data_IF_556015731814
#
_entry.id   IF_556015731814
#
_cell.length_a   1.000
_cell.length_b   1.000
_cell.length_c   1.000
_cell.angle_alpha   90.00
_cell.angle_beta   90.00
_cell.angle_gamma   90.00
#
_symmetry.space_group_name_H-M   'P 1'
#
loop_
_entity.id
_entity.type
_entity.pdbx_description
1 polymer ?
#
# COMPACT_ATOMS: atom_id res chain seq x y z
N UNK A 1 -31.43 7.15 3.33
CA UNK A 1 -30.74 6.70 2.14
C UNK A 1 -29.50 6.76 2.00
N UNK A 2 -28.74 6.52 1.26
CA UNK A 2 -27.34 7.22 0.93
C UNK A 2 -27.64 7.51 -0.65
N UNK A 3 -27.44 8.98 -1.42
CA UNK A 3 -27.71 9.60 -2.31
C UNK A 3 -26.59 8.74 -3.15
N UNK A 4 -26.64 8.61 -4.48
CA UNK A 4 -26.38 7.87 -5.70
C UNK A 4 -25.25 8.49 -5.86
N UNK A 5 -24.70 9.61 -5.22
CA UNK A 5 -23.06 10.68 -5.09
C UNK A 5 -22.48 9.74 -4.10
N UNK A 6 -23.15 9.72 -2.68
CA UNK A 6 -22.54 8.93 -1.71
C UNK A 6 -21.82 7.46 -1.96
N UNK A 7 -22.84 6.80 -3.25
CA UNK A 7 -23.03 5.36 -3.70
C UNK A 7 -21.82 5.20 -4.76
N UNK A 8 -21.45 6.37 -5.16
CA UNK A 8 -20.27 5.98 -6.70
C UNK A 8 -19.01 6.98 -5.79
N UNK A 9 -19.22 7.55 -4.54
CA UNK A 9 -17.63 8.15 -3.84
C UNK A 9 -16.98 6.56 -3.35
N UNK A 10 -18.08 6.40 -2.47
CA UNK A 10 -17.81 4.98 -2.04
C UNK A 10 -16.85 3.90 -2.58
N UNK A 11 -17.51 3.73 -4.33
CA UNK A 11 -17.16 2.61 -5.21
C UNK A 11 -15.27 3.09 -5.68
N UNK A 12 -15.29 4.71 -5.67
CA UNK A 12 -14.17 5.15 -6.42
C UNK A 12 -12.95 4.65 -5.69
N UNK A 13 -13.90 5.58 -4.08
CA UNK A 13 -12.80 5.43 -2.88
C UNK A 13 -12.43 3.96 -2.69
N UNK A 14 -13.08 2.75 -2.45
CA UNK A 14 -12.84 1.28 -2.21
C UNK A 14 -11.74 0.72 -3.06
N UNK A 15 -12.25 1.17 -4.73
CA UNK A 15 -11.62 0.57 -5.98
C UNK A 15 -10.11 1.33 -5.96
N UNK A 16 -9.55 2.99 -5.51
CA UNK A 16 -8.51 2.93 -5.26
C UNK A 16 -7.77 2.31 -4.52
N UNK A 17 -8.19 2.39 -3.15
CA UNK A 17 -7.51 1.69 -2.04
C UNK A 17 -7.19 0.01 -2.57
N UNK A 18 -8.24 -0.59 -2.78
CA UNK A 18 -8.25 -1.83 -3.63
C UNK A 18 -6.74 -2.40 -4.67
N UNK A 19 -6.49 -1.15 -5.31
CA UNK A 19 -5.60 -0.91 -6.41
C UNK A 19 -3.79 -0.53 -5.86
N UNK A 20 -4.11 0.59 -4.66
CA UNK A 20 -3.34 0.68 -3.41
C UNK A 20 -2.73 -0.48 -3.25
N UNK A 21 -3.67 -1.68 -2.40
CA UNK A 21 -3.01 -2.96 -1.60
C UNK A 21 -2.86 -3.70 -2.90
N UNK A 22 -2.89 -3.92 -3.77
CA UNK A 22 -2.79 -4.89 -4.71
C UNK A 22 -1.30 -4.41 -5.10
N UNK A 23 -1.03 -2.89 -5.30
CA UNK A 23 0.34 -2.70 -5.67
C UNK A 23 1.57 -2.85 -4.61
N UNK A 24 1.02 -2.42 -3.53
CA UNK A 24 1.72 -2.63 -2.67
C UNK A 24 2.40 -4.29 -2.15
N UNK A 25 1.08 -5.12 -2.10
CA UNK A 25 1.51 -6.57 -2.28
C UNK A 25 2.44 -7.18 -3.30
N UNK A 26 2.48 -6.40 -5.13
CA UNK A 26 3.31 -6.92 -5.65
C UNK A 26 4.62 -6.33 -5.63
N UNK A 27 4.77 -5.30 -5.12
CA UNK A 27 5.94 -4.50 -5.08
C UNK A 27 6.70 -4.57 -3.83
N UNK A 28 6.19 -5.71 -2.73
CA UNK A 28 6.44 -6.82 -1.39
C UNK A 28 6.77 -5.49 -0.45
N UNK A 29 5.90 -4.08 -0.75
CA UNK A 29 5.75 -3.08 0.53
C UNK A 29 4.97 -4.09 1.62
N UNK A 30 3.78 -4.63 1.45
CA UNK A 30 2.82 -5.36 2.52
C UNK A 30 3.69 -6.51 2.88
N UNK A 31 4.51 -7.01 2.40
CA UNK A 31 5.33 -8.09 3.12
C UNK A 31 6.51 -7.24 4.13
N UNK A 32 6.86 -6.72 3.55
CA UNK A 32 7.85 -5.02 4.51
C UNK A 32 7.14 -5.26 6.01
N UNK A 33 6.05 -4.71 5.80
CA UNK A 33 5.41 -4.00 7.01
C UNK A 33 4.67 -5.29 7.57
N UNK A 34 4.46 -6.48 7.20
CA UNK A 34 3.86 -7.73 7.99
C UNK A 34 4.85 -8.24 8.24
N UNK A 35 6.44 -8.15 8.05
CA UNK A 35 7.31 -8.53 8.96
C UNK A 35 8.27 -7.68 9.80
N UNK A 36 7.75 -6.17 9.48
CA UNK A 36 8.90 -5.28 10.72
C UNK A 36 8.02 -6.02 12.39
N UNK A 37 9.07 -5.73 12.96
CA UNK A 37 9.03 -5.77 13.96
C UNK A 37 8.82 -4.41 14.94
N UNK A 38 8.79 -3.27 13.90
CA UNK A 38 8.70 -1.99 14.59
C UNK A 38 8.07 -1.13 13.38
N UNK A 39 7.64 0.05 13.64
CA UNK A 39 7.07 0.95 12.50
C UNK A 39 8.33 1.80 11.62
N UNK A 40 8.05 1.43 11.06
CA UNK A 40 8.88 1.69 9.68
C UNK A 40 9.04 2.98 8.87
N UNK A 41 10.14 3.67 8.82
CA UNK A 41 9.97 5.33 7.56
C UNK A 41 9.96 4.46 6.17
N UNK A 42 9.27 5.76 5.58
CA UNK A 42 8.85 5.27 3.83
C UNK A 42 10.44 5.13 3.31
N UNK A 43 11.33 5.51 3.79
CA UNK A 43 12.87 5.28 3.46
C UNK A 43 13.51 4.38 3.71
N UNK A 44 13.25 3.40 4.77
CA UNK A 44 13.75 1.91 4.89
C UNK A 44 12.91 1.06 4.49
N UNK A 45 11.45 1.30 4.27
CA UNK A 45 10.51 0.12 3.09
C UNK A 45 11.22 0.55 1.63
N UNK A 46 11.20 2.05 1.18
CA UNK A 46 11.62 1.82 -0.15
C UNK A 46 13.07 1.10 -0.16
N UNK A 47 13.92 1.21 0.77
CA UNK A 47 15.40 0.52 0.63
C UNK A 47 15.37 -0.88 1.09
N UNK A 48 14.66 -1.54 1.14
CA UNK A 48 14.19 -3.05 1.19
C UNK A 48 13.69 -3.44 0.43
N UNK A 49 13.13 -3.03 -0.66
CA UNK A 49 12.64 -3.29 -2.06
C UNK A 49 13.37 -2.28 -3.32
N UNK A 50 13.86 -1.85 -2.94
CA UNK A 50 15.19 -1.14 -4.38
C UNK A 50 13.47 -0.45 -4.78
N UNK A 51 12.91 0.29 -4.03
CA UNK A 51 11.90 1.28 -5.21
C UNK A 51 12.26 2.83 -4.53
N UNK A 52 11.85 3.63 -5.35
CA UNK A 52 12.40 4.78 -5.01
C UNK A 52 10.96 5.35 -3.81
N UNK A 53 11.94 6.01 -3.03
CA UNK A 53 10.95 6.35 -1.59
C UNK A 53 10.04 7.13 -2.04
N UNK A 54 9.93 8.47 -2.98
CA UNK A 54 8.58 9.01 -3.49
C UNK A 54 7.07 7.91 -3.63
N UNK A 55 7.78 7.19 -4.31
CA UNK A 55 6.46 6.33 -5.11
C UNK A 55 6.26 5.67 -3.71
N UNK A 56 7.05 5.00 -2.70
CA UNK A 56 6.40 4.39 -1.91
C UNK A 56 5.50 5.32 -0.91
N UNK A 57 6.43 6.08 -0.45
CA UNK A 57 5.69 7.14 0.54
C UNK A 57 4.04 7.11 -0.08
N UNK A 58 4.06 8.16 -1.17
CA UNK A 58 2.62 8.07 -1.59
C UNK A 58 1.71 7.27 -1.28
N UNK A 59 2.02 5.65 -2.06
CA UNK A 59 1.50 4.43 -1.83
C UNK A 59 1.50 4.36 -0.72
N UNK A 60 1.41 4.23 0.30
CA UNK A 60 2.14 4.40 1.99
C UNK A 60 1.06 5.46 2.64
N UNK A 61 1.06 6.51 2.59
CA UNK A 61 0.23 7.25 3.01
C UNK A 61 -1.51 7.18 2.02
N UNK A 62 -1.44 6.82 0.79
CA UNK A 62 -2.76 6.45 0.73
C UNK A 62 -3.34 5.40 1.13
N UNK A 63 -2.96 4.21 1.68
CA UNK A 63 -2.94 3.01 2.72
C UNK A 63 -3.43 3.74 3.71
N UNK A 64 -2.43 4.81 4.63
CA UNK A 64 -2.43 4.83 6.14
C UNK A 64 -4.41 6.31 5.93
N UNK A 65 -4.44 6.59 4.98
CA UNK A 65 -5.61 7.53 4.47
C UNK A 65 -6.68 7.02 4.80
N UNK A 66 -6.81 4.98 4.06
CA UNK A 66 -7.93 4.96 4.10
C UNK A 66 -8.10 3.24 5.47
N UNK A 67 -7.39 3.70 6.25
CA UNK A 67 -6.99 3.11 7.56
C UNK A 67 -6.81 1.44 7.08
N UNK A 68 -5.92 1.06 6.43
CA UNK A 68 -5.46 -0.11 5.87
C UNK A 68 -3.91 -0.53 6.76
N UNK A 69 -3.77 0.69 6.85
CA UNK A 69 -2.13 0.47 7.91
C UNK A 69 -2.30 1.54 8.72
N UNK A 70 -1.62 1.97 9.60
CA UNK A 70 -0.95 3.19 10.61
C UNK A 70 0.01 3.31 10.24
N UNK A 71 -0.17 4.92 10.01
CA UNK A 71 0.98 6.05 10.23
C UNK A 71 1.04 6.87 12.08
N UNK A 72 2.05 7.05 12.36
CA UNK A 72 2.35 7.86 13.42
C UNK A 72 3.81 8.57 13.55
N UNK A 73 4.10 9.41 13.83
CA UNK A 73 4.99 10.77 14.05
C UNK A 73 5.72 10.32 15.45
N UNK A 74 6.82 10.35 14.72
CA UNK A 74 7.75 10.29 16.36
C UNK A 74 7.97 11.80 16.60
N UNK A 75 8.62 12.37 17.73
CA UNK A 75 9.15 13.80 18.93
C UNK A 75 9.45 14.42 17.55
N UNK A 76 10.21 14.23 16.25
CA UNK A 76 10.62 15.07 15.40
C UNK A 76 10.10 14.86 14.60
N UNK A 77 9.15 15.01 13.84
CA UNK A 77 8.34 14.99 12.70
C UNK A 77 8.29 13.64 12.31
N UNK A 78 8.98 12.61 12.06
CA UNK A 78 9.40 12.16 11.33
C UNK A 78 8.46 10.65 11.21
N UNK A 79 7.27 10.63 9.75
CA UNK A 79 6.29 9.68 9.86
C UNK A 79 6.65 7.70 9.93
N UNK A 80 5.96 7.78 10.72
CA UNK A 80 6.54 5.59 10.32
C UNK A 80 4.92 5.33 10.16
N UNK A 81 5.40 3.91 9.26
CA UNK A 81 3.96 3.14 9.05
C UNK A 81 3.99 1.72 9.75
N UNK A 82 2.74 1.60 9.89
CA UNK A 82 3.20 0.25 10.95
C UNK A 82 1.63 -1.07 10.26
N UNK A 83 1.44 -1.59 10.61
CA UNK A 83 0.58 -2.60 11.21
C UNK A 83 0.68 -3.08 12.62
N UNK A 84 -0.85 -3.34 13.60
CA UNK A 84 -1.06 -3.90 14.23
C UNK A 84 -0.94 -5.38 14.36
N UNK A 85 -0.41 -6.27 15.30
CA UNK A 85 -0.46 -7.61 15.38
C UNK A 85 -1.36 -8.55 14.84
N UNK A 86 -2.67 -8.28 15.24
CA UNK A 86 -4.40 -8.78 14.52
C UNK A 86 -4.31 -8.38 13.05
N UNK A 87 -3.93 -7.37 12.51
CA UNK A 87 -3.85 -6.63 11.45
C UNK A 87 -3.13 -7.67 10.47
N UNK A 88 -1.45 -7.84 11.00
CA UNK A 88 -1.01 -8.62 10.40
C UNK A 88 -1.16 -9.90 10.24
N UNK A 89 -2.06 -10.52 11.58
CA UNK A 89 -2.54 -11.51 11.51
C UNK A 89 -3.59 -12.16 10.29
N UNK A 90 -4.57 -11.07 9.92
CA UNK A 90 -5.33 -10.78 9.18
C UNK A 90 -4.97 -11.14 7.67
N UNK A 91 -3.93 -10.29 7.92
CA UNK A 91 -3.25 -10.73 6.01
C UNK A 91 -2.84 -11.80 6.01
N UNK A 92 -2.43 -12.19 7.09
CA UNK A 92 -1.41 -13.68 6.89
C UNK A 92 -1.85 -15.05 6.55
N UNK A 93 -3.24 -14.72 6.41
CA UNK A 93 -4.48 -15.90 6.12
C UNK A 93 -5.06 -15.47 4.88
N UNK A 94 -6.14 -16.06 4.01
CA UNK A 94 -6.39 -16.53 2.89
C UNK A 94 -6.74 -15.25 1.98
N UNK A 95 -6.95 -13.79 3.23
CA UNK A 95 -7.21 -12.77 2.56
C UNK A 95 -6.60 -12.28 1.59
N UNK A 96 -4.85 -12.61 2.16
CA UNK A 96 -4.04 -12.47 0.90
C UNK A 96 -4.08 -12.67 -0.42
N UNK A 97 -4.80 -13.93 -0.68
CA UNK A 97 -5.17 -14.77 -1.97
C UNK A 97 -5.69 -13.55 -2.72
N UNK A 98 -6.96 -13.16 -1.96
CA UNK A 98 -7.98 -12.24 -2.69
C UNK A 98 -7.30 -10.81 -3.21
N UNK A 99 -6.44 -10.39 -2.67
CA UNK A 99 -5.49 -8.83 -2.98
C UNK A 99 -4.79 -9.02 -4.37
N UNK A 100 -5.06 -8.86 -5.29
CA UNK A 100 -4.95 -9.35 -6.74
C UNK A 100 -5.74 -8.82 -7.63
N UNK A 101 -4.53 -8.08 -9.17
CA UNK A 101 -5.45 -7.82 -10.45
C UNK A 101 -5.90 -8.51 -11.15
N UNK A 102 -6.59 -7.87 -11.83
CA UNK A 102 -7.31 -8.06 -13.33
C UNK A 102 -6.45 -8.99 -14.32
N UNK A 103 -6.18 -10.23 -14.77
CA UNK A 103 -5.29 -11.03 -15.76
C UNK A 103 -5.58 -9.79 -17.03
N UNK A 104 -6.63 -9.48 -17.36
CA UNK A 104 -6.91 -8.59 -18.68
C UNK A 104 -6.46 -6.99 -18.77
N UNK A 105 -5.79 -6.61 -17.57
CA UNK A 105 -5.38 -5.27 -17.25
C UNK A 105 -4.07 -5.19 -16.79
N UNK A 106 -3.24 -6.52 -16.88
CA UNK A 106 -1.83 -6.88 -16.08
C UNK A 106 -0.82 -6.00 -16.72
N UNK A 107 -0.79 -5.83 -18.31
CA UNK A 107 0.28 -4.89 -19.09
C UNK A 107 0.13 -3.31 -18.12
N UNK A 108 -1.08 -2.73 -18.18
CA UNK A 108 -0.72 -1.45 -17.94
C UNK A 108 -0.58 -1.54 -16.74
N UNK A 109 -0.56 -2.32 -15.38
CA UNK A 109 -0.62 -2.55 -14.11
C UNK A 109 0.88 -2.52 -13.82
N UNK A 110 1.45 -3.92 -14.66
CA UNK A 110 2.68 -4.27 -15.09
C UNK A 110 3.85 -2.58 -14.82
N UNK A 111 3.33 -1.75 -15.99
CA UNK A 111 3.84 -0.35 -16.38
C UNK A 111 3.95 0.55 -15.11
N UNK A 112 2.90 0.38 -14.13
CA UNK A 112 2.56 1.62 -13.43
C UNK A 112 3.55 0.41 -12.32
N UNK A 113 3.95 -0.63 -12.02
CA UNK A 113 4.64 -1.11 -11.24
C UNK A 113 6.19 -0.82 -11.31
N UNK A 114 6.64 -0.61 -12.64
CA UNK A 114 7.96 -0.08 -12.79
C UNK A 114 8.17 1.20 -12.51
N UNK A 115 7.49 2.05 -12.67
CA UNK A 115 7.51 3.11 -12.16
C UNK A 115 8.25 3.47 -10.60
N UNK A 116 7.73 2.20 -10.08
CA UNK A 116 8.39 2.41 -8.50
C UNK A 116 9.69 2.14 -8.28
N UNK A 117 10.26 1.61 -9.56
CA UNK A 117 11.78 0.69 -9.27
C UNK A 117 12.65 1.80 -9.31
N UNK A 118 13.69 1.66 -8.48
CA UNK A 118 14.75 2.77 -8.55
C UNK A 118 15.14 2.68 -10.05
N UNK A 119 15.12 1.83 -10.72
CA UNK A 119 15.88 2.00 -12.22
C UNK A 119 14.78 1.65 -13.24
N UNK A 120 13.42 2.50 -12.82
CA UNK A 120 12.15 2.27 -14.32
C UNK A 120 12.40 3.85 -14.67
N UNK A 121 11.29 4.21 -14.87
CA UNK A 121 11.18 5.29 -15.52
C UNK A 121 10.95 6.35 -15.01
N UNK A 122 11.07 7.39 -15.26
CA UNK A 122 11.11 8.55 -14.70
C UNK A 122 9.47 9.27 -14.30
#
# INVERSE_FOLDING_TARGET
MSSYADKLRDIVNTTHVGLALTLSKDLGILQVLLNAQKPLTSHEIAAERDLKERYARELLNSLATAEVIHASTTDTGILLYHLKEDEKAAFRTRTMAYISFPKGMIKTFDQVKLVFSKTGPL
#
